data_IF_401147032116
#
_entry.id   IF_401147032116
#
_cell.length_a   1.000
_cell.length_b   1.000
_cell.length_c   1.000
_cell.angle_alpha   90.00
_cell.angle_beta   90.00
_cell.angle_gamma   90.00
#
_symmetry.space_group_name_H-M   'P 1'
#
loop_
_entity.id
_entity.type
_entity.pdbx_description
1 polymer ?
#
# COMPACT_ATOMS: atom_id res chain seq x y z
N UNK A 1 11.48 20.55 1.78
CA UNK A 1 10.72 20.09 3.04
C UNK A 1 10.45 17.97 2.73
N UNK A 2 10.03 17.53 4.16
CA UNK A 2 10.05 16.07 3.46
C UNK A 2 8.76 15.43 3.68
N UNK A 3 7.95 14.71 2.96
CA UNK A 3 6.29 14.15 3.73
C UNK A 3 6.36 12.40 3.40
N UNK A 4 5.72 11.83 4.18
CA UNK A 4 5.44 10.39 4.13
C UNK A 4 4.15 10.15 3.89
N UNK A 5 3.52 9.24 2.58
CA UNK A 5 2.50 8.90 2.34
C UNK A 5 2.50 7.45 2.23
N UNK A 6 1.44 7.05 2.95
CA UNK A 6 0.95 5.52 2.54
C UNK A 6 0.34 5.37 1.17
N UNK A 7 0.93 4.02 0.46
CA UNK A 7 0.36 3.28 -0.22
C UNK A 7 -0.22 2.05 0.11
N UNK A 8 -1.60 2.07 -0.48
CA UNK A 8 -2.77 1.31 -0.51
C UNK A 8 -2.88 -0.10 -1.62
N UNK A 9 -3.05 0.91 -2.60
CA UNK A 9 -3.83 0.01 -3.92
C UNK A 9 -2.37 0.28 -5.08
N UNK A 10 -3.15 -0.47 -6.45
CA UNK A 10 -2.16 -0.81 -7.60
C UNK A 10 -2.28 0.80 -8.36
N UNK A 11 -3.29 1.14 -7.86
CA UNK A 11 -3.37 2.45 -8.94
C UNK A 11 -2.05 3.62 -8.49
N UNK A 12 -2.36 3.72 -7.55
CA UNK A 12 -1.21 4.29 -6.39
C UNK A 12 0.19 3.70 -6.50
N UNK A 13 0.38 2.57 -6.98
CA UNK A 13 1.60 1.85 -7.93
C UNK A 13 2.37 2.54 -8.96
N UNK A 14 1.21 2.52 -9.76
CA UNK A 14 1.34 2.24 -10.63
C UNK A 14 1.53 3.79 -11.46
N UNK A 15 1.33 4.92 -10.56
CA UNK A 15 1.24 5.83 -10.30
C UNK A 15 2.80 6.31 -10.12
N UNK A 16 3.21 5.94 -8.92
CA UNK A 16 4.83 5.64 -8.80
C UNK A 16 6.25 5.08 -9.74
N UNK A 17 5.84 4.00 -10.60
CA UNK A 17 6.08 3.56 -12.27
C UNK A 17 6.17 4.01 -13.19
N UNK A 18 5.27 5.44 -13.27
CA UNK A 18 5.65 6.49 -14.04
C UNK A 18 6.71 7.21 -13.86
N UNK A 19 7.52 7.53 -15.20
CA UNK A 19 9.02 8.36 -15.09
C UNK A 19 8.53 9.86 -14.74
N UNK A 20 7.27 10.29 -15.38
CA UNK A 20 6.79 11.78 -15.56
C UNK A 20 5.73 12.13 -14.13
N UNK A 21 5.15 10.97 -13.26
CA UNK A 21 4.16 10.94 -12.53
C UNK A 21 2.89 12.14 -12.47
N UNK A 22 2.48 12.79 -13.79
CA UNK A 22 1.64 13.67 -14.03
C UNK A 22 1.85 14.90 -13.82
N UNK A 23 3.70 15.31 -13.75
CA UNK A 23 4.13 16.52 -13.93
C UNK A 23 4.39 17.03 -15.35
N UNK A 24 4.17 16.24 -16.13
CA UNK A 24 4.44 16.29 -17.74
C UNK A 24 3.49 17.28 -18.54
N UNK A 25 3.35 18.18 -18.99
CA UNK A 25 2.68 18.58 -19.73
C UNK A 25 2.09 17.75 -20.78
N UNK A 26 0.36 16.95 -20.71
CA UNK A 26 0.06 16.43 -21.66
C UNK A 26 -0.21 16.91 -22.83
N UNK A 27 0.40 17.24 -24.13
CA UNK A 27 -0.23 17.08 -25.40
C UNK A 27 -1.31 16.25 -25.25
N UNK A 28 -2.78 17.17 -25.56
CA UNK A 28 -4.02 16.98 -25.75
C UNK A 28 -4.08 17.25 -27.09
N UNK A 29 -4.63 16.29 -27.88
CA UNK A 29 -5.18 16.80 -29.12
C UNK A 29 -5.72 17.64 -29.96
N UNK A 30 -6.23 17.86 -29.09
CA UNK A 30 -7.61 19.17 -28.81
C UNK A 30 -7.33 20.71 -28.31
N UNK A 31 -5.51 20.78 -28.04
CA UNK A 31 -5.45 22.35 -27.42
C UNK A 31 -5.08 22.78 -28.69
N UNK A 32 -4.85 23.33 -29.40
CA UNK A 32 -4.36 24.30 -30.72
C UNK A 32 -3.10 25.01 -30.07
N UNK A 33 -2.22 24.71 -29.88
CA UNK A 33 -0.67 25.49 -29.63
C UNK A 33 -1.10 26.95 -30.36
N UNK A 34 -1.19 27.83 -29.71
CA UNK A 34 -1.15 28.95 -30.42
C UNK A 34 0.17 28.92 -29.94
N UNK A 35 1.23 29.64 -31.28
CA UNK A 35 2.71 29.27 -31.28
C UNK A 35 3.13 31.02 -30.74
N UNK A 36 3.19 31.20 -29.49
CA UNK A 36 4.00 31.93 -28.75
C UNK A 36 5.23 32.25 -29.72
N UNK A 37 4.77 33.37 -29.67
CA UNK A 37 6.29 34.02 -30.38
C UNK A 37 7.78 33.74 -29.54
N UNK A 38 8.78 33.25 -30.70
CA UNK A 38 10.39 33.35 -29.88
C UNK A 38 11.08 33.99 -29.52
N UNK A 39 10.37 33.98 -28.41
CA UNK A 39 10.46 34.87 -26.88
C UNK A 39 12.08 34.09 -26.46
N UNK A 40 13.37 34.59 -27.17
CA UNK A 40 14.76 33.82 -27.37
C UNK A 40 15.06 34.51 -25.50
N UNK A 41 14.72 33.55 -24.32
CA UNK A 41 15.40 33.72 -23.10
C UNK A 41 15.50 32.16 -22.52
N UNK A 42 16.42 31.68 -21.80
CA UNK A 42 16.72 30.87 -21.01
C UNK A 42 15.59 30.48 -20.33
N UNK A 43 14.73 31.61 -19.45
CA UNK A 43 13.53 31.54 -18.89
C UNK A 43 12.68 30.55 -19.47
N UNK A 44 12.50 30.33 -20.61
CA UNK A 44 11.23 29.54 -21.68
C UNK A 44 11.91 27.97 -21.96
N UNK A 45 13.16 28.01 -22.09
CA UNK A 45 13.60 26.75 -22.26
C UNK A 45 13.32 25.45 -21.05
N UNK A 46 13.51 25.97 -19.64
CA UNK A 46 13.74 25.02 -18.37
C UNK A 46 11.92 24.44 -19.02
N UNK A 47 10.71 25.27 -19.54
CA UNK A 47 9.99 24.93 -19.47
C UNK A 47 9.27 24.06 -20.82
N UNK A 48 9.86 23.95 -21.78
CA UNK A 48 9.90 23.37 -22.85
C UNK A 48 10.81 21.72 -23.04
N UNK A 49 11.72 22.11 -21.85
CA UNK A 49 12.15 20.60 -21.60
C UNK A 49 11.56 19.29 -21.59
N UNK A 50 11.73 18.17 -22.27
CA UNK A 50 10.91 17.12 -21.64
C UNK A 50 11.73 16.84 -20.49
N UNK A 51 10.71 16.51 -19.61
CA UNK A 51 11.24 15.55 -18.40
C UNK A 51 11.91 14.08 -18.54
N UNK A 52 11.99 13.91 -19.59
CA UNK A 52 12.17 12.78 -20.45
C UNK A 52 13.63 11.58 -20.25
N UNK A 53 14.32 11.89 -19.23
CA UNK A 53 15.53 11.38 -18.34
C UNK A 53 15.52 10.85 -17.54
N UNK A 54 14.46 11.68 -16.54
CA UNK A 54 14.37 10.79 -14.83
C UNK A 54 13.90 9.34 -15.11
N UNK A 55 14.89 8.35 -15.05
CA UNK A 55 14.84 7.40 -14.84
C UNK A 55 14.51 6.80 -13.56
N UNK A 56 14.02 5.66 -13.40
CA UNK A 56 13.63 4.72 -12.11
C UNK A 56 14.94 4.37 -11.78
N UNK A 57 15.54 4.51 -10.51
CA UNK A 57 16.54 4.36 -10.03
C UNK A 57 16.39 2.67 -8.71
N UNK A 58 16.37 1.80 -8.86
CA UNK A 58 16.50 1.15 -7.16
C UNK A 58 17.23 1.74 -6.31
N UNK A 59 16.62 1.35 -4.72
CA UNK A 59 17.67 1.65 -3.44
C UNK A 59 17.46 1.13 -2.87
N UNK A 60 17.91 1.29 -1.89
CA UNK A 60 18.06 0.43 -0.39
C UNK A 60 18.71 -0.99 -0.18
N UNK A 61 19.70 -1.48 0.90
CA UNK A 61 20.65 -2.41 1.26
C UNK A 61 19.67 -3.72 1.04
N UNK A 62 18.26 -3.57 1.38
CA UNK A 62 17.39 -4.95 1.42
C UNK A 62 17.08 -5.62 -0.67
N UNK A 63 17.57 -4.90 -1.02
CA UNK A 63 17.44 -5.32 -2.45
C UNK A 63 18.38 -7.09 -2.97
N UNK A 64 19.39 -6.84 -2.26
CA UNK A 64 20.63 -8.08 -2.48
C UNK A 64 19.61 -9.50 -1.99
N UNK A 65 18.49 -8.89 -0.43
CA UNK A 65 18.03 -10.07 -0.40
C UNK A 65 17.18 -10.69 -1.53
N UNK A 66 16.36 -9.91 -2.80
CA UNK A 66 15.54 -10.55 -4.00
C UNK A 66 16.33 -10.75 -4.92
N UNK A 67 18.03 -10.31 -4.84
CA UNK A 67 19.11 -10.39 -6.13
C UNK A 67 18.67 -9.23 -7.18
N UNK A 68 18.19 -7.86 -6.87
CA UNK A 68 18.04 -6.63 -7.22
C UNK A 68 19.27 -6.14 -6.72
N UNK A 69 19.70 -5.30 -7.74
CA UNK A 69 21.43 -4.21 -7.34
C UNK A 69 20.67 -2.99 -7.02
N UNK A 70 21.28 -2.41 -5.91
CA UNK A 70 21.55 -0.82 -5.88
C UNK A 70 22.18 -0.25 -6.70
N UNK A 71 21.12 1.12 -7.32
CA UNK A 71 22.07 2.30 -8.44
C UNK A 71 21.37 1.72 -9.73
N UNK A 72 21.10 0.43 -9.95
CA UNK A 72 20.24 -0.12 -11.06
C UNK A 72 18.69 0.25 -11.84
N UNK A 73 18.70 1.08 -12.69
CA UNK A 73 17.53 1.23 -13.61
C UNK A 73 16.29 -0.25 -13.28
N UNK A 74 15.12 0.57 -13.18
CA UNK A 74 14.05 0.04 -13.47
C UNK A 74 13.29 -0.08 -14.73
N UNK A 75 13.90 -1.05 -15.72
CA UNK A 75 13.26 -1.40 -16.98
C UNK A 75 12.01 -2.21 -16.60
N UNK A 76 10.79 -2.67 -17.79
CA UNK A 76 10.45 -2.99 -17.58
C UNK A 76 9.64 -4.25 -16.85
N UNK A 77 11.28 -4.86 -16.77
CA UNK A 77 11.04 -6.28 -15.99
C UNK A 77 11.43 -5.85 -14.46
N UNK A 78 12.01 -4.38 -14.40
CA UNK A 78 11.95 -4.22 -12.82
C UNK A 78 10.62 -3.36 -12.21
N UNK A 79 9.90 -2.77 -13.47
CA UNK A 79 8.36 -2.59 -12.86
C UNK A 79 8.29 -3.33 -12.30
N UNK A 80 7.94 -4.88 -13.24
CA UNK A 80 7.15 -5.72 -12.66
C UNK A 80 7.37 -6.49 -11.35
N UNK A 81 8.94 -6.26 -11.58
CA UNK A 81 9.34 -7.00 -10.13
C UNK A 81 8.93 -5.80 -9.09
N UNK A 82 8.95 -4.42 -9.16
CA UNK A 82 8.20 -3.41 -8.41
C UNK A 82 6.99 -4.00 -7.85
N UNK A 83 5.98 -3.66 -8.55
CA UNK A 83 4.71 -4.08 -8.30
C UNK A 83 4.68 -5.47 -7.67
N UNK A 84 5.21 -6.43 -7.66
CA UNK A 84 5.46 -7.79 -7.22
C UNK A 84 6.11 -7.57 -5.60
N UNK A 85 6.93 -7.42 -5.46
CA UNK A 85 7.66 -6.47 -4.35
C UNK A 85 6.44 -5.52 -3.59
N UNK A 86 5.72 -4.75 -4.00
CA UNK A 86 4.41 -4.16 -3.44
C UNK A 86 2.93 -4.73 -2.95
N UNK A 87 2.97 -5.83 -3.62
CA UNK A 87 2.30 -6.74 -3.41
C UNK A 87 2.75 -8.05 -2.50
N UNK A 88 3.61 -7.73 -1.44
CA UNK A 88 4.07 -8.65 -0.50
C UNK A 88 4.50 -10.12 -1.34
N UNK A 89 5.13 -10.09 -2.73
CA UNK A 89 5.35 -11.45 -3.00
C UNK A 89 7.06 -11.43 -3.73
N UNK A 90 8.26 -12.23 -3.75
CA UNK A 90 9.34 -12.41 -4.22
C UNK A 90 9.62 -11.65 -5.87
N UNK A 91 10.35 -11.17 -6.19
CA UNK A 91 9.99 -10.07 -7.39
C UNK A 91 10.21 -11.07 -8.96
N UNK A 92 11.22 -12.61 -8.70
CA UNK A 92 11.17 -13.25 -9.62
C UNK A 92 10.32 -14.43 -9.43
N UNK A 93 10.21 -14.74 -8.44
CA UNK A 93 9.52 -15.97 -8.28
C UNK A 93 8.10 -15.78 -8.19
N UNK A 94 7.66 -15.12 -7.66
CA UNK A 94 6.27 -14.82 -7.42
C UNK A 94 5.97 -15.23 -6.03
N UNK A 95 6.57 -15.70 -5.77
CA UNK A 95 5.90 -16.49 -4.15
C UNK A 95 5.71 -15.23 -3.32
N UNK A 96 4.96 -15.35 -2.33
CA UNK A 96 4.24 -15.00 -1.03
C UNK A 96 5.32 -14.97 0.03
N UNK A 97 5.66 -13.67 -0.01
CA UNK A 97 7.15 -13.39 1.27
C UNK A 97 6.36 -12.96 2.57
N UNK A 98 5.14 -11.90 2.53
CA UNK A 98 4.86 -11.82 3.47
C UNK A 98 3.33 -12.67 3.92
N UNK A 99 3.65 -13.62 4.84
CA UNK A 99 2.96 -14.74 4.93
C UNK A 99 1.90 -14.50 6.24
N UNK A 100 1.74 -13.51 7.10
CA UNK A 100 1.30 -13.44 8.49
C UNK A 100 -0.37 -13.41 7.75
N UNK A 101 -1.12 -13.85 8.36
CA UNK A 101 -2.06 -14.23 8.38
C UNK A 101 -3.31 -12.70 8.65
N UNK A 102 -2.87 -12.11 9.13
CA UNK A 102 -3.09 -10.79 8.96
C UNK A 102 -3.01 -9.91 7.68
N UNK A 103 -2.50 -9.84 6.68
CA UNK A 103 -2.06 -9.67 5.36
C UNK A 103 -3.34 -10.07 4.02
N UNK A 104 -4.05 -10.90 4.68
CA UNK A 104 -5.16 -11.17 3.83
C UNK A 104 -6.50 -11.32 4.57
N UNK A 105 -7.10 -10.53 4.45
CA UNK A 105 -8.50 -11.00 5.06
C UNK A 105 -9.93 -11.04 4.27
N UNK A 106 -11.00 -11.48 5.05
CA UNK A 106 -11.53 -12.40 4.51
C UNK A 106 -12.27 -11.36 3.40
N UNK A 107 -13.01 -11.19 2.08
CA UNK A 107 -13.41 -10.01 1.49
C UNK A 107 -14.85 -9.73 2.12
N UNK A 108 -15.65 -8.48 2.00
CA UNK A 108 -16.24 -7.78 2.49
C UNK A 108 -17.39 -8.53 2.25
N UNK A 109 -17.88 -9.01 0.63
CA UNK A 109 -18.72 -9.76 0.26
C UNK A 109 -19.10 -10.97 1.16
N UNK A 110 -17.70 -11.55 1.40
CA UNK A 110 -17.91 -13.15 2.27
C UNK A 110 -18.03 -12.69 3.70
N UNK A 111 -18.63 -11.27 4.02
CA UNK A 111 -18.87 -11.43 5.68
C UNK A 111 -20.15 -10.73 5.36
N UNK A 112 -21.29 -11.57 6.39
CA UNK A 112 -22.69 -11.08 6.56
C UNK A 112 -22.22 -10.54 8.11
N UNK A 113 -23.74 -9.70 8.29
CA UNK A 113 -23.63 -8.73 9.97
C UNK A 113 -23.96 -10.07 11.16
N UNK A 114 -23.17 -9.85 11.81
CA UNK A 114 -23.12 -10.63 13.30
C UNK A 114 -24.57 -10.81 13.97
N UNK A 115 -25.36 -9.50 13.98
CA UNK A 115 -26.22 -9.39 14.93
C UNK A 115 -27.20 -10.46 15.06
N UNK A 116 -27.75 -10.39 13.57
CA UNK A 116 -29.13 -11.64 13.23
C UNK A 116 -28.67 -12.88 13.75
N UNK A 117 -27.44 -13.24 13.32
CA UNK A 117 -26.98 -14.59 14.10
C UNK A 117 -27.13 -14.74 15.39
N UNK A 118 -26.53 -13.66 16.49
CA UNK A 118 -26.64 -13.29 17.48
C UNK A 118 -28.42 -13.42 18.89
N UNK A 119 -28.64 -12.48 17.63
CA UNK A 119 -30.30 -12.53 17.59
C UNK A 119 -30.89 -14.04 17.57
N UNK A 120 -30.99 -14.68 16.49
CA UNK A 120 -31.47 -15.67 16.42
C UNK A 120 -30.68 -16.98 17.30
N UNK A 121 -29.64 -16.83 18.01
CA UNK A 121 -29.31 -18.13 18.93
C UNK A 121 -30.41 -17.54 19.75
N UNK A 122 -30.13 -16.16 20.25
CA UNK A 122 -30.89 -15.65 21.73
C UNK A 122 -32.27 -16.61 21.55
N UNK A 123 -33.25 -16.13 20.73
CA UNK A 123 -34.34 -16.60 20.16
C UNK A 123 -34.66 -17.98 20.74
N UNK A 124 -33.85 -18.75 19.80
CA UNK A 124 -33.94 -19.91 19.81
C UNK A 124 -33.41 -20.53 21.44
N UNK A 125 -32.56 -19.51 22.56
CA UNK A 125 -32.48 -19.98 23.94
C UNK A 125 -33.26 -19.92 24.42
N UNK A 126 -33.87 -18.62 24.35
CA UNK A 126 -35.70 -18.25 25.38
C UNK A 126 -36.51 -19.15 24.94
N UNK A 127 -36.50 -19.66 23.55
CA UNK A 127 -37.77 -20.59 23.21
C UNK A 127 -37.69 -22.20 24.04
N UNK A 128 -36.32 -22.64 24.49
CA UNK A 128 -35.87 -23.97 25.12
C UNK A 128 -35.75 -23.47 26.74
N UNK A 129 -35.61 -22.10 26.59
CA UNK A 129 -35.70 -22.10 28.31
C UNK A 129 -34.19 -22.42 28.83
N UNK A 130 -33.72 -21.79 28.74
CA UNK A 130 -31.82 -22.18 28.09
C UNK A 130 -31.13 -21.06 28.10
N UNK A 131 -29.99 -21.02 28.87
CA UNK A 131 -28.73 -19.75 28.13
C UNK A 131 -28.40 -19.91 26.92
N UNK A 132 -28.29 -19.11 25.71
CA UNK A 132 -27.60 -18.54 24.55
C UNK A 132 -26.41 -19.84 24.82
N UNK A 133 -25.53 -19.76 25.77
CA UNK A 133 -24.11 -20.43 25.79
C UNK A 133 -24.61 -21.90 26.24
N UNK A 134 -25.61 -22.51 26.38
CA UNK A 134 -26.06 -24.02 26.53
C UNK A 134 -26.34 -24.59 25.80
N UNK A 135 -26.96 -23.67 24.78
CA UNK A 135 -26.78 -24.28 22.75
C UNK A 135 -26.00 -25.13 22.63
N UNK A 136 -24.54 -24.30 22.83
CA UNK A 136 -23.36 -24.74 22.55
C UNK A 136 -22.77 -25.81 23.53
N UNK A 137 -23.27 -26.62 24.36
CA UNK A 137 -23.24 -27.54 25.42
C UNK A 137 -22.17 -28.61 24.88
N UNK A 138 -20.96 -28.82 25.62
CA UNK A 138 -20.15 -29.74 25.08
C UNK A 138 -18.53 -29.15 23.87
N UNK A 139 -19.14 -27.69 23.29
CA UNK A 139 -18.05 -26.85 22.05
C UNK A 139 -17.78 -25.37 22.59
N UNK A 140 -16.68 -25.45 24.02
CA UNK A 140 -16.14 -24.92 24.71
C UNK A 140 -15.71 -23.70 23.81
N UNK A 141 -15.05 -23.76 22.80
CA UNK A 141 -14.26 -23.13 21.29
C UNK A 141 -15.20 -21.73 21.15
N UNK A 142 -16.91 -22.70 20.84
CA UNK A 142 -18.23 -22.10 19.95
C UNK A 142 -18.56 -21.12 21.14
N UNK A 143 -18.54 -21.68 22.37
CA UNK A 143 -19.00 -20.77 23.39
C UNK A 143 -18.36 -19.34 23.69
N UNK A 144 -16.99 -19.73 23.91
CA UNK A 144 -15.81 -18.38 23.73
C UNK A 144 -16.02 -17.40 22.37
N UNK A 145 -16.38 -18.17 21.34
CA UNK A 145 -16.78 -17.45 20.13
C UNK A 145 -18.14 -16.54 20.39
N UNK A 146 -19.38 -17.16 20.46
CA UNK A 146 -20.51 -16.61 20.79
C UNK A 146 -20.30 -15.51 21.83
N UNK A 147 -19.90 -15.58 23.39
CA UNK A 147 -19.71 -14.49 24.34
C UNK A 147 -18.75 -13.37 23.89
N UNK A 148 -17.85 -13.84 22.61
CA UNK A 148 -17.22 -12.72 22.18
C UNK A 148 -17.92 -11.52 21.27
N UNK A 149 -18.69 -12.77 20.59
CA UNK A 149 -19.76 -11.93 19.34
C UNK A 149 -20.95 -11.21 20.07
N UNK A 150 -21.21 -11.81 21.01
CA UNK A 150 -22.19 -10.74 21.97
C UNK A 150 -21.77 -9.31 22.70
N UNK A 151 -20.72 -9.44 23.29
CA UNK A 151 -19.78 -8.57 23.73
C UNK A 151 -19.56 -6.76 22.29
N UNK A 152 -19.51 -7.78 21.24
CA UNK A 152 -19.08 -7.37 20.15
C UNK A 152 -20.33 -6.42 19.75
N UNK A 153 -20.96 -7.21 18.85
CA UNK A 153 -22.84 -6.74 18.48
C UNK A 153 -23.29 -5.54 19.51
N UNK A 154 -22.88 -5.85 20.50
CA UNK A 154 -23.46 -4.94 21.73
C UNK A 154 -22.70 -3.26 21.51
N UNK A 155 -21.47 -3.58 21.18
CA UNK A 155 -20.81 -2.84 21.30
C UNK A 155 -20.94 -1.40 19.83
N UNK A 156 -21.11 -2.76 18.79
CA UNK A 156 -21.20 -1.98 17.12
C UNK A 156 -22.46 -1.90 16.47
N UNK A 157 -23.63 -2.99 17.43
CA UNK A 157 -24.57 -3.18 16.80
C UNK A 157 -24.24 -4.05 14.88
N UNK A 158 -24.81 -3.91 14.40
CA UNK A 158 -25.00 -4.32 12.42
C UNK A 158 -23.73 -4.04 12.03
N UNK A 159 -23.25 -3.21 12.47
CA UNK A 159 -22.07 -2.62 11.69
C UNK A 159 -20.93 -3.63 12.13
N UNK A 160 -20.64 -4.62 12.98
CA UNK A 160 -19.93 -6.01 13.30
C UNK A 160 -20.18 -6.90 12.25
N UNK A 161 -19.06 -7.50 11.13
CA UNK A 161 -19.68 -8.60 10.24
C UNK A 161 -18.53 -9.60 10.70
N UNK A 162 -19.11 -10.92 10.23
CA UNK A 162 -18.49 -11.89 10.63
C UNK A 162 -18.38 -12.69 9.44
N UNK A 163 -17.06 -13.44 8.84
CA UNK A 163 -17.24 -14.56 7.63
C UNK A 163 -18.41 -15.09 7.41
N UNK A 164 -18.99 -15.60 6.72
CA UNK A 164 -19.93 -16.54 6.61
C UNK A 164 -19.29 -18.32 6.84
N UNK A 165 -18.31 -18.40 6.49
CA UNK A 165 -17.59 -20.03 7.07
C UNK A 165 -17.46 -20.18 8.79
N UNK A 166 -17.04 -18.95 9.11
CA UNK A 166 -17.51 -18.45 10.47
C UNK A 166 -18.74 -18.94 11.28
N UNK A 167 -20.04 -17.72 10.84
CA UNK A 167 -21.14 -17.86 11.30
C UNK A 167 -21.94 -19.17 10.59
N UNK A 168 -21.47 -20.00 9.90
CA UNK A 168 -22.04 -21.63 9.89
C UNK A 168 -21.43 -22.52 10.31
N UNK A 169 -20.25 -22.24 10.89
CA UNK A 169 -19.91 -23.07 12.47
C UNK A 169 -20.53 -22.56 13.60
N UNK A 170 -20.96 -21.01 13.74
CA UNK A 170 -21.99 -21.38 14.98
C UNK A 170 -22.82 -21.27 15.16
N UNK A 171 -23.98 -21.57 13.63
CA UNK A 171 -25.29 -21.03 13.79
C UNK A 171 -25.75 -22.85 13.66
N UNK A 172 -25.06 -24.04 12.80
CA UNK A 172 -24.63 -25.61 12.83
C UNK A 172 -24.33 -25.69 14.75
N UNK A 173 -23.25 -25.36 15.37
CA UNK A 173 -23.33 -25.68 16.37
C UNK A 173 -23.97 -25.67 17.40
N UNK A 174 -25.54 -24.37 17.37
CA UNK A 174 -26.16 -23.98 18.35
C UNK A 174 -27.95 -24.65 17.39
N UNK A 175 -27.70 -25.37 16.64
CA UNK A 175 -28.49 -25.87 15.68
C UNK A 175 -29.64 -25.26 15.05
N UNK A 176 -29.00 -24.12 14.71
CA UNK A 176 -29.88 -23.31 13.55
C UNK A 176 -29.36 -23.61 12.06
N UNK A 177 -30.20 -23.41 11.16
CA UNK A 177 -29.92 -22.97 9.72
C UNK A 177 -29.49 -21.57 9.54
N UNK A 178 -28.30 -21.63 8.95
CA UNK A 178 -28.58 -20.48 8.35
C UNK A 178 -29.17 -19.38 7.21
N UNK A 179 -29.48 -20.62 6.41
CA UNK A 179 -30.34 -20.08 5.29
C UNK A 179 -31.54 -19.78 6.02
N UNK A 180 -32.22 -19.80 7.18
CA UNK A 180 -32.92 -19.40 8.36
C UNK A 180 -33.04 -17.84 8.33
N UNK A 181 -31.91 -17.46 8.47
CA UNK A 181 -31.27 -16.24 9.04
C UNK A 181 -31.44 -15.72 8.32
N UNK A 182 -30.41 -15.37 7.47
CA UNK A 182 -29.74 -14.71 6.49
C UNK A 182 -31.18 -14.67 4.77
N UNK A 183 -31.60 -15.73 4.94
CA UNK A 183 -31.77 -15.72 3.56
C UNK A 183 -31.26 -16.68 2.61
N UNK A 184 -31.71 -17.11 1.26
CA UNK A 184 -31.10 -17.98 0.11
C UNK A 184 -30.00 -17.44 -0.43
N UNK A 185 -30.48 -15.81 -0.80
CA UNK A 185 -29.35 -15.18 -1.56
C UNK A 185 -28.67 -14.57 -1.22
N UNK A 186 -28.89 -13.70 0.10
CA UNK A 186 -27.81 -13.11 0.49
C UNK A 186 -26.62 -13.84 0.78
N UNK A 187 -26.91 -15.71 1.54
CA UNK A 187 -26.19 -16.49 2.07
C UNK A 187 -25.22 -16.88 0.21
N UNK A 188 -26.11 -17.39 -0.36
CA UNK A 188 -25.35 -17.46 -1.87
C UNK A 188 -24.50 -16.69 -2.46
N UNK A 189 -24.57 -15.35 -2.74
CA UNK A 189 -23.48 -14.25 -2.55
C UNK A 189 -22.46 -14.73 -1.57
N UNK A 190 -22.78 -14.49 -0.51
CA UNK A 190 -21.72 -14.60 0.46
C UNK A 190 -20.83 -15.94 0.33
N UNK A 191 -21.44 -17.11 -0.07
CA UNK A 191 -20.87 -18.75 -0.16
C UNK A 191 -19.95 -17.93 -0.76
N UNK A 192 -20.42 -17.76 -2.18
CA UNK A 192 -19.21 -17.29 -3.49
C UNK A 192 -17.99 -16.67 -3.76
N UNK A 193 -18.12 -15.79 -2.58
CA UNK A 193 -16.51 -15.19 -1.87
C UNK A 193 -16.28 -15.48 -0.52
N UNK A 194 -16.64 -16.25 -0.42
CA UNK A 194 -15.97 -17.33 1.16
C UNK A 194 -14.76 -17.45 1.05
N UNK A 195 -13.81 -17.40 -0.07
CA UNK A 195 -12.49 -18.01 -0.38
C UNK A 195 -11.82 -16.66 -0.83
N UNK A 196 -12.90 -16.03 -1.19
CA UNK A 196 -11.85 -14.63 -1.67
C UNK A 196 -11.23 -13.77 -0.68
N UNK A 197 -10.33 -13.01 -0.42
CA UNK A 197 -9.27 -12.27 0.30
C UNK A 197 -9.46 -11.13 -0.41
N UNK A 198 -8.96 -10.25 0.40
CA UNK A 198 -8.36 -8.53 -0.14
C UNK A 198 -7.34 -8.26 1.13
N UNK A 199 -6.10 -8.00 0.41
CA UNK A 199 -4.96 -7.84 1.13
C UNK A 199 -5.02 -6.06 1.49
N UNK A 200 -5.19 -5.61 2.39
CA UNK A 200 -5.65 -4.20 2.88
C UNK A 200 -4.34 -3.53 3.45
N UNK A 201 -3.11 -4.28 3.51
CA UNK A 201 -1.85 -3.87 3.95
C UNK A 201 -1.70 -2.46 3.48
N UNK A 202 -1.44 -1.80 3.97
CA UNK A 202 0.04 -0.77 3.43
C UNK A 202 1.05 -1.42 3.02
N UNK A 203 0.51 -1.27 1.44
CA UNK A 203 1.75 -2.10 0.44
C UNK A 203 3.00 -1.28 0.65
N UNK A 204 3.33 0.33 0.82
CA UNK A 204 4.88 0.53 0.77
C UNK A 204 4.37 2.44 1.26
N UNK A 205 5.31 2.93 1.32
CA UNK A 205 5.62 4.31 1.09
C UNK A 205 5.83 5.42 0.79
N UNK A 206 5.91 6.22 -0.05
CA UNK A 206 6.17 7.48 -1.00
C UNK A 206 6.72 8.43 -0.11
N UNK A 207 8.21 8.49 0.43
CA UNK A 207 8.45 9.22 0.83
C UNK A 207 9.51 10.47 -0.46
N UNK A 208 8.67 11.71 -0.07
CA UNK A 208 8.89 12.98 -0.99
C UNK A 208 9.83 13.58 -0.07
N UNK A 209 10.64 14.01 -1.42
CA UNK A 209 11.81 15.05 -0.76
C UNK A 209 12.03 16.23 -1.59
N UNK A 210 10.96 17.27 -1.13
CA UNK A 210 11.23 18.42 -1.50
C UNK A 210 12.80 19.33 -1.81
N UNK A 211 12.97 19.91 -3.28
CA UNK A 211 13.69 20.91 -2.83
C UNK A 211 13.43 22.29 -2.57
N UNK A 212 13.70 23.33 -1.70
CA UNK A 212 13.76 24.57 -1.20
C UNK A 212 13.20 25.08 -2.93
N UNK A 213 12.02 26.49 -3.11
CA UNK A 213 11.86 26.83 -4.50
C UNK A 213 13.27 27.87 -4.98
N UNK A 214 14.19 28.06 -4.22
CA UNK A 214 15.15 29.02 -4.70
C UNK A 214 15.82 27.72 -5.39
N UNK A 215 16.24 26.87 -4.63
CA UNK A 215 16.83 25.64 -5.15
C UNK A 215 16.39 24.78 -6.35
N UNK A 216 14.99 24.92 -6.65
CA UNK A 216 14.37 24.60 -8.18
C UNK A 216 14.39 25.50 -8.71
N UNK A 217 14.54 26.59 -9.01
CA UNK A 217 14.75 27.96 -9.83
C UNK A 217 16.00 27.54 -10.02
N UNK A 218 16.81 27.48 -9.41
CA UNK A 218 18.27 27.44 -9.73
C UNK A 218 18.59 25.91 -10.84
N UNK A 219 18.09 24.94 -10.38
CA UNK A 219 18.16 23.60 -11.29
C UNK A 219 17.62 24.06 -12.77
N UNK A 220 16.89 24.72 -12.45
CA UNK A 220 15.51 25.14 -13.87
C UNK A 220 16.67 26.35 -14.81
N UNK A 221 17.44 27.00 -13.69
CA UNK A 221 18.04 28.34 -14.55
C UNK A 221 19.68 28.01 -15.00
N UNK A 222 20.08 26.36 -14.58
CA UNK A 222 21.38 26.41 -14.96
C UNK A 222 21.32 25.68 -16.66
N UNK A 223 23.08 26.56 -16.92
CA UNK A 223 23.16 25.59 -18.10
C UNK A 223 23.03 24.22 -18.30
N UNK A 224 23.16 23.23 -19.15
CA UNK A 224 22.96 21.81 -18.77
C UNK A 224 23.85 21.22 -17.78
N UNK A 225 25.24 21.42 -18.12
CA UNK A 225 26.18 20.90 -17.81
C UNK A 225 26.26 21.14 -15.88
N UNK A 226 26.04 22.48 -15.73
CA UNK A 226 26.64 22.97 -14.39
C UNK A 226 24.69 22.25 -13.74
N UNK A 227 24.01 22.17 -14.64
CA UNK A 227 22.69 21.50 -14.38
C UNK A 227 22.38 19.83 -13.87
N UNK A 228 22.94 19.59 -14.50
CA UNK A 228 23.45 17.80 -14.12
C UNK A 228 24.29 17.46 -13.22
N UNK A 229 25.31 18.23 -13.18
CA UNK A 229 26.58 18.63 -11.67
C UNK A 229 25.58 18.91 -10.45
N UNK A 230 25.04 19.77 -10.47
CA UNK A 230 23.70 20.25 -9.38
C UNK A 230 23.16 18.80 -9.27
N UNK A 231 22.14 18.43 -9.84
CA UNK A 231 21.57 17.05 -10.11
C UNK A 231 21.76 15.68 -9.26
N UNK A 232 23.05 15.67 -10.02
CA UNK A 232 24.13 14.71 -9.06
C UNK A 232 24.28 15.16 -7.48
N UNK A 233 24.57 16.06 -7.46
CA UNK A 233 24.60 16.08 -5.78
C UNK A 233 23.65 16.17 -4.88
N UNK A 234 22.43 16.41 -6.04
CA UNK A 234 21.17 15.77 -5.28
C UNK A 234 21.04 14.29 -4.85
N UNK A 235 20.78 13.58 -6.75
CA UNK A 235 20.94 12.24 -6.19
C UNK A 235 21.75 11.99 -5.22
N UNK A 236 23.33 12.37 -4.98
CA UNK A 236 23.71 12.08 -3.64
C UNK A 236 23.53 12.23 -2.31
N UNK A 237 22.79 12.91 -1.84
CA UNK A 237 22.05 14.09 -0.85
C UNK A 237 20.56 12.70 -0.57
N UNK A 238 19.91 12.38 -1.43
CA UNK A 238 18.84 11.42 -1.61
C UNK A 238 19.44 9.79 -1.20
N UNK A 239 20.47 9.72 -1.51
CA UNK A 239 21.34 8.13 -1.16
C UNK A 239 21.46 8.34 0.13
N UNK A 240 22.62 9.23 0.57
CA UNK A 240 22.38 9.39 2.11
C UNK A 240 21.78 9.68 3.02
N UNK A 241 20.29 10.56 2.39
CA UNK A 241 19.28 10.53 3.09
C UNK A 241 18.51 9.05 3.44
N UNK A 242 18.56 8.11 2.41
CA UNK A 242 17.58 7.00 2.33
C UNK A 242 18.75 6.03 3.65
N UNK A 243 19.79 6.12 3.38
CA UNK A 243 20.49 5.49 4.22
C UNK A 243 20.26 5.52 5.49
N UNK A 244 20.36 6.75 6.19
CA UNK A 244 19.62 7.67 7.18
C UNK A 244 18.67 7.04 7.88
N UNK A 245 17.54 7.15 7.36
CA UNK A 245 15.71 6.07 6.90
C UNK A 245 16.39 4.94 7.43
N UNK A 246 16.83 4.51 6.64
CA UNK A 246 16.97 2.83 6.80
C UNK A 246 17.72 2.82 8.51
N UNK A 247 18.25 3.34 8.83
CA UNK A 247 19.07 3.14 10.04
C UNK A 247 18.01 3.32 10.84
N UNK A 248 17.02 3.94 10.87
CA UNK A 248 15.78 5.06 11.92
C UNK A 248 14.84 3.85 12.00
N UNK A 249 14.27 3.29 10.94
CA UNK A 249 13.30 2.37 10.35
C UNK A 249 13.30 0.99 9.59
N UNK A 250 14.33 0.86 9.59
CA UNK A 250 14.93 -1.11 9.22
C UNK A 250 14.56 -1.72 10.27
N UNK A 251 13.56 -1.74 10.51
CA UNK A 251 13.25 -2.70 11.70
C UNK A 251 11.71 -3.21 11.64
N UNK A 252 11.36 -4.31 11.92
CA UNK A 252 9.70 -4.81 11.67
C UNK A 252 9.69 -5.11 13.34
N UNK A 253 8.00 -5.07 13.81
CA UNK A 253 7.83 -5.18 14.89
C UNK A 253 7.38 -6.88 14.75
N UNK A 254 8.06 -8.17 15.78
CA UNK A 254 7.61 -8.91 16.38
C UNK A 254 6.55 -9.65 17.80
N UNK A 255 6.95 -10.16 18.32
CA UNK A 255 5.99 -10.29 19.37
C UNK A 255 7.33 -11.89 20.36
N UNK A 256 7.61 -11.74 21.39
CA UNK A 256 8.12 -12.32 22.57
C UNK A 256 7.55 -12.10 23.80
N UNK A 257 6.93 -13.16 24.07
CA UNK A 257 5.89 -13.09 25.59
C UNK A 257 5.14 -12.69 25.45
N UNK A 258 4.28 -12.21 24.15
CA UNK A 258 2.93 -11.66 24.23
C UNK A 258 4.00 -9.88 24.00
N UNK A 259 4.70 -9.41 24.35
CA UNK A 259 5.09 -8.29 24.34
C UNK A 259 5.43 -7.87 22.31
N UNK A 260 5.29 -6.97 22.24
CA UNK A 260 6.19 -5.91 20.95
C UNK A 260 7.34 -5.80 21.24
N UNK A 261 8.61 -7.06 20.18
CA UNK A 261 10.21 -6.66 20.18
C UNK A 261 9.93 -6.04 18.62
N UNK A 262 11.68 -5.18 18.61
CA UNK A 262 11.81 -4.34 17.00
C UNK A 262 12.50 -5.71 16.82
N UNK A 263 12.96 -6.21 15.63
CA UNK A 263 13.52 -7.24 15.17
C UNK A 263 14.27 -6.30 13.07
N UNK A 264 15.76 -6.57 13.79
CA UNK A 264 15.97 -6.03 12.86
C UNK A 264 16.14 -6.32 11.32
N UNK A 265 16.02 -5.52 10.64
CA UNK A 265 16.02 -6.05 9.13
C UNK A 265 17.13 -5.52 7.61
N UNK A 266 17.28 -6.45 7.01
CA UNK A 266 18.70 -6.29 6.13
C UNK A 266 18.48 -5.09 5.47
N UNK A 267 17.99 -4.58 5.68
CA UNK A 267 17.42 -2.90 4.65
C UNK A 267 16.21 -3.10 4.02
N UNK A 268 15.61 -1.70 3.60
CA UNK A 268 14.43 -1.25 3.37
C UNK A 268 14.95 -1.77 1.13
N UNK A 269 13.85 -2.24 0.78
CA UNK A 269 12.98 -2.23 -0.72
C UNK A 269 12.93 -1.12 -1.38
N UNK A 270 13.07 -0.30 -2.06
CA UNK A 270 13.02 1.01 -2.18
C UNK A 270 12.94 1.11 -4.35
N UNK A 271 12.56 2.34 -4.76
CA UNK A 271 12.74 2.53 -6.23
C UNK A 271 12.61 4.63 -5.84
N UNK A 272 13.24 4.86 -6.82
CA UNK A 272 13.66 6.49 -6.91
C UNK A 272 12.98 7.05 -8.27
N UNK A 273 12.40 7.88 -8.37
CA UNK A 273 12.28 8.97 -9.37
C UNK A 273 12.43 10.29 -9.34
N UNK A 274 12.80 11.01 -10.04
CA UNK A 274 13.03 12.62 -9.67
C UNK A 274 12.34 13.25 -10.44
N UNK A 275 11.66 14.44 -10.51
CA UNK A 275 10.38 15.55 -10.95
C UNK A 275 10.90 16.82 -11.03
N UNK A 276 11.02 17.47 -11.82
CA UNK A 276 11.61 18.85 -12.04
C UNK A 276 10.58 20.08 -12.38
N UNK A 277 9.41 19.94 -12.38
CA UNK A 277 7.76 20.78 -12.68
C UNK A 277 7.28 20.09 -11.66
N UNK A 278 6.44 21.13 -11.18
CA UNK A 278 5.39 21.14 -10.29
C UNK A 278 4.06 20.75 -11.23
N UNK A 279 3.37 20.07 -11.03
CA UNK A 279 1.96 19.99 -11.80
C UNK A 279 1.94 20.92 -12.67
N UNK A 280 1.24 21.10 -14.11
CA UNK A 280 0.46 21.63 -14.86
C UNK A 280 -0.72 22.17 -14.34
N UNK A 281 -0.64 23.54 -14.65
CA UNK A 281 -2.07 24.20 -14.15
C UNK A 281 -3.49 23.85 -15.57
N UNK A 282 -4.22 24.49 -14.55
CA UNK A 282 -5.48 23.76 -15.03
C UNK A 282 -5.82 24.34 -16.74
N UNK A 283 -5.86 24.95 -17.52
CA UNK A 283 -5.22 25.84 -18.66
C UNK A 283 -3.71 24.66 -19.48
N UNK A 284 -3.43 23.35 -19.03
CA UNK A 284 -2.23 22.61 -19.43
C UNK A 284 -0.93 23.65 -19.62
N UNK A 285 -0.44 24.52 -19.11
CA UNK A 285 0.16 25.46 -19.28
C UNK A 285 1.25 24.49 -18.05
N UNK A 286 2.53 24.43 -18.51
CA UNK A 286 3.84 23.59 -17.48
C UNK A 286 4.06 24.29 -16.44
N UNK A 287 4.20 23.36 -15.43
CA UNK A 287 4.61 23.96 -13.77
C UNK A 287 5.66 24.75 -13.66
N UNK A 288 5.96 25.49 -12.60
CA UNK A 288 7.07 26.13 -11.96
C UNK A 288 8.00 25.42 -11.98
N UNK A 289 9.55 25.33 -11.75
CA UNK A 289 10.22 24.22 -11.64
C UNK A 289 10.13 24.27 -9.86
N UNK A 290 10.35 22.96 -9.68
CA UNK A 290 10.15 22.22 -9.00
C UNK A 290 11.07 20.79 -8.80
N UNK A 291 12.17 20.88 -8.53
CA UNK A 291 12.99 20.17 -8.02
C UNK A 291 12.53 18.95 -7.17
N UNK A 292 12.15 17.83 -7.27
CA UNK A 292 11.58 17.22 -5.63
C UNK A 292 11.99 15.69 -6.19
N UNK A 293 12.47 14.40 -5.55
CA UNK A 293 12.41 13.37 -5.31
C UNK A 293 11.29 12.57 -5.04
N UNK A 294 10.35 11.44 -5.47
CA UNK A 294 10.29 10.22 -4.62
C UNK A 294 11.02 8.78 -4.44
N UNK A 295 10.83 8.85 -2.96
CA UNK A 295 11.14 7.18 -2.93
C UNK A 295 10.37 6.56 -2.79
N UNK A 296 9.88 5.47 -3.44
CA UNK A 296 8.89 4.78 -2.96
C UNK A 296 9.27 3.23 -2.15
N UNK A 297 8.91 3.08 -1.07
CA UNK A 297 9.67 1.75 -0.03
C UNK A 297 8.46 1.11 -0.18
N UNK A 298 9.15 -0.27 -0.57
CA UNK A 298 7.92 -1.05 -0.61
C UNK A 298 7.74 -1.47 1.42
N UNK A 299 6.34 -1.44 1.55
CA UNK A 299 6.20 -2.11 2.94
C UNK A 299 6.63 -3.52 3.51
N UNK A 300 7.78 -3.65 3.51
CA UNK A 300 8.48 -5.59 3.83
C UNK A 300 9.93 -5.35 3.92
N UNK A 301 10.38 -6.21 4.51
CA UNK A 301 11.93 -6.40 4.43
C UNK A 301 12.14 -7.65 5.20
N UNK A 302 13.06 -8.60 4.86
CA UNK A 302 13.80 -9.44 5.53
C UNK A 302 14.32 -9.43 6.71
N UNK A 303 13.80 -10.42 7.96
CA UNK A 303 14.50 -9.76 9.19
C UNK A 303 15.60 -10.46 9.46
N UNK A 304 16.40 -10.23 10.32
CA UNK A 304 17.50 -11.11 11.17
C UNK A 304 16.82 -12.43 11.63
N UNK A 305 15.71 -12.79 11.97
CA UNK A 305 15.30 -14.26 12.37
C UNK A 305 14.80 -15.18 10.73
N UNK A 306 15.38 -14.27 9.48
CA UNK A 306 14.81 -14.99 8.29
C UNK A 306 13.45 -14.89 7.73
N UNK A 307 12.52 -14.41 8.51
CA UNK A 307 10.94 -13.97 8.36
C UNK A 307 11.25 -12.67 7.34
N UNK A 308 10.09 -12.74 6.55
CA UNK A 308 9.94 -11.42 6.04
C UNK A 308 8.31 -10.59 6.74
N UNK A 309 8.74 -9.82 7.09
CA UNK A 309 8.07 -8.79 7.62
C UNK A 309 7.04 -7.50 6.74
N UNK A 310 6.62 -6.78 7.51
CA UNK A 310 6.11 -5.24 7.37
C UNK A 310 6.74 -4.21 8.07
#
# INVERSE_FOLDING_TARGET
>A
MAWVTAIRDDEQVEYRLREQAGCSVVASEDVVQEQAEPVSGEAVEYRLREEGDAALVWMGSGLAAVGLTEGAVLDEAGKDAARRLMAGCHPETGARLIRTRTSARAHPLAKLTTARLVEAIEAAAEERGVAAADLLEGKPKQQKVLAQQQRMVHRQGDRHRMQVGTLHKLARAAGLSLDDVYGEQELADAREHADARVDDRVRGWDLMLDMPKSDSALAGLLPDADGQEYRDLVHRAKTETLREVERWVGYAVGSEDGRPVRIATGGLLAWSVEHQSARPMGDGQPGDPHLHLHITIANMALCEDGEWRS
#
